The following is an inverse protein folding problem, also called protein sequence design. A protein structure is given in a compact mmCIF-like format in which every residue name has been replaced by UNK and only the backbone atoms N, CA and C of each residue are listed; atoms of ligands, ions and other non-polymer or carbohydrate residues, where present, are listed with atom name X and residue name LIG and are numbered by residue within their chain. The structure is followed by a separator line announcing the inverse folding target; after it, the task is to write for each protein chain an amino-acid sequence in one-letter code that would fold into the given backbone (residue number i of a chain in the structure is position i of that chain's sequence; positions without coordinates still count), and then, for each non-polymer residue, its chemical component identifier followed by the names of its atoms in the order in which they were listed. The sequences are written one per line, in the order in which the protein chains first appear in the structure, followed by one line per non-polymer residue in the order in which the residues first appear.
data_IF_202988567904
#
_entry.id   IF_202988567904
#
_cell.length_a   1.000
_cell.length_b   1.000
_cell.length_c   1.000
_cell.angle_alpha   90.00
_cell.angle_beta   90.00
_cell.angle_gamma   90.00
#
_symmetry.space_group_name_H-M   'P 1'
#
loop_
_entity.id
_entity.type
_entity.pdbx_description
1 polymer ?
#
# COMPACT_ATOMS: atom_id res chain seq x y z
N UNK A 1 -10.12 -21.79 -18.15
CA UNK A 1 -11.53 -20.96 -18.29
C UNK A 1 -11.83 -20.46 -19.31
N UNK A 2 -12.81 -20.56 -20.11
CA UNK A 2 -12.78 -20.44 -21.77
C UNK A 2 -13.13 -18.58 -21.61
N UNK A 3 -11.93 -18.01 -22.43
CA UNK A 3 -12.76 -16.47 -22.47
C UNK A 3 -13.87 -15.83 -23.32
N UNK A 4 -14.98 -15.47 -22.16
CA UNK A 4 -16.12 -15.07 -23.00
C UNK A 4 -15.46 -14.03 -24.49
N UNK A 5 -15.34 -14.83 -25.68
CA UNK A 5 -14.99 -14.28 -27.03
C UNK A 5 -16.30 -13.76 -27.62
N UNK A 6 -17.29 -13.04 -26.80
CA UNK A 6 -18.53 -12.41 -27.24
C UNK A 6 -18.96 -10.68 -26.44
N UNK A 7 -18.96 -10.21 -27.15
CA UNK A 7 -19.51 -8.72 -27.07
C UNK A 7 -20.71 -9.17 -25.65
N UNK A 8 -20.48 -8.42 -24.64
CA UNK A 8 -21.45 -8.29 -23.57
C UNK A 8 -22.79 -7.51 -24.48
N UNK A 9 -23.70 -8.52 -24.10
CA UNK A 9 -25.21 -8.21 -24.58
C UNK A 9 -26.15 -7.08 -23.74
N UNK A 10 -26.44 -6.13 -24.42
CA UNK A 10 -27.34 -5.33 -24.23
C UNK A 10 -28.29 -5.54 -22.67
N UNK A 11 -28.71 -6.73 -23.02
CA UNK A 11 -29.85 -7.05 -21.71
C UNK A 11 -29.08 -6.70 -20.88
N UNK A 12 -28.00 -6.74 -20.57
CA UNK A 12 -27.29 -6.77 -19.42
C UNK A 12 -27.53 -5.14 -18.57
N UNK A 13 -27.73 -4.48 -19.50
CA UNK A 13 -28.37 -2.56 -19.39
C UNK A 13 -29.74 -2.83 -18.51
N UNK A 14 -30.74 -3.89 -18.27
CA UNK A 14 -32.03 -4.14 -17.80
C UNK A 14 -32.26 -4.51 -16.82
N UNK A 15 -30.75 -5.02 -16.10
CA UNK A 15 -30.61 -5.67 -15.01
C UNK A 15 -30.71 -4.52 -13.80
N UNK A 16 -31.72 -3.47 -13.28
CA UNK A 16 -31.72 -2.45 -12.87
C UNK A 16 -31.60 -2.91 -10.96
N UNK A 17 -31.31 -3.72 -10.58
CA UNK A 17 -31.27 -4.31 -9.28
C UNK A 17 -29.81 -4.55 -8.97
N UNK A 18 -28.95 -5.26 -10.05
CA UNK A 18 -27.75 -5.51 -10.25
C UNK A 18 -26.71 -4.20 -9.53
N UNK A 19 -26.33 -4.76 -8.38
CA UNK A 19 -24.79 -4.00 -8.06
C UNK A 19 -23.51 -4.22 -7.93
N UNK A 20 -23.49 -5.45 -8.05
CA UNK A 20 -22.14 -5.69 -8.31
C UNK A 20 -21.53 -6.70 -9.50
N UNK A 21 -21.07 -6.68 -10.17
CA UNK A 21 -20.46 -6.97 -11.36
C UNK A 21 -19.14 -7.43 -11.45
N UNK A 22 -18.86 -8.59 -11.75
CA UNK A 22 -17.67 -10.01 -11.89
C UNK A 22 -17.37 -10.62 -13.26
N UNK A 23 -16.53 -10.00 -13.86
CA UNK A 23 -16.17 -10.60 -15.37
C UNK A 23 -15.08 -10.74 -15.50
N UNK A 24 -14.57 -12.40 -15.14
CA UNK A 24 -13.64 -13.13 -14.80
C UNK A 24 -12.52 -12.94 -16.11
N UNK A 25 -12.87 -12.98 -17.55
CA UNK A 25 -12.68 -13.88 -18.53
C UNK A 25 -13.37 -12.84 -19.61
N UNK A 26 -13.92 -11.77 -19.59
CA UNK A 26 -14.10 -10.91 -20.57
C UNK A 26 -12.47 -9.78 -20.99
N UNK A 27 -12.51 -9.61 -22.24
CA UNK A 27 -11.56 -8.34 -22.46
C UNK A 27 -11.63 -7.99 -23.89
N UNK A 28 -12.88 -8.06 -24.31
CA UNK A 28 -13.30 -7.31 -25.56
C UNK A 28 -13.50 -5.91 -25.14
N UNK A 29 -13.43 -5.28 -26.40
CA UNK A 29 -13.72 -3.52 -26.25
C UNK A 29 -15.01 -3.28 -25.40
N UNK A 30 -15.10 -2.16 -24.67
CA UNK A 30 -17.10 -2.09 -23.94
C UNK A 30 -17.71 -1.28 -24.96
N UNK A 31 -19.15 -1.74 -25.50
CA UNK A 31 -19.81 -1.07 -25.91
C UNK A 31 -20.26 -0.08 -25.27
N UNK A 32 -21.05 1.27 -26.03
CA UNK A 32 -21.75 2.16 -25.02
C UNK A 32 -22.55 1.90 -24.68
N UNK A 33 -23.34 1.78 -22.82
CA UNK A 33 -24.52 1.45 -22.31
C UNK A 33 -24.66 -0.18 -22.25
N UNK A 34 -23.65 -0.77 -21.72
CA UNK A 34 -23.77 -2.21 -21.56
C UNK A 34 -24.02 -2.67 -20.30
N UNK A 35 -23.49 -1.70 -19.56
CA UNK A 35 -23.67 -2.07 -17.98
C UNK A 35 -24.85 -0.98 -17.12
N UNK A 36 -25.46 -1.95 -16.52
CA UNK A 36 -26.29 -1.38 -15.60
C UNK A 36 -26.31 0.00 -14.87
N UNK A 37 -26.95 1.18 -14.93
CA UNK A 37 -26.55 2.20 -14.03
C UNK A 37 -26.65 2.28 -12.95
N UNK A 38 -27.02 1.05 -12.03
CA UNK A 38 -27.25 1.05 -11.34
C UNK A 38 -25.82 0.41 -10.10
N UNK A 39 -24.91 -0.44 -11.28
CA UNK A 39 -23.76 -0.65 -10.32
C UNK A 39 -22.68 0.02 -9.26
N UNK A 40 -22.42 -0.46 -8.49
CA UNK A 40 -21.70 0.33 -7.69
C UNK A 40 -20.53 -0.25 -7.22
N UNK A 41 -20.31 -1.83 -8.15
CA UNK A 41 -19.25 -2.48 -7.92
C UNK A 41 -18.62 -3.04 -9.16
N UNK A 42 -17.44 -3.01 -10.03
CA UNK A 42 -17.38 -3.64 -11.23
C UNK A 42 -15.99 -3.94 -11.14
N UNK A 43 -15.58 -5.80 -11.32
CA UNK A 43 -14.78 -5.99 -11.15
C UNK A 43 -14.41 -6.94 -12.98
N UNK A 44 -13.55 -6.22 -13.41
CA UNK A 44 -12.74 -7.22 -15.39
C UNK A 44 -11.41 -8.28 -15.02
N UNK A 45 -11.33 -9.01 -14.52
CA UNK A 45 -10.30 -9.90 -14.54
C UNK A 45 -9.17 -9.47 -15.59
N UNK A 46 -9.59 -10.04 -16.46
CA UNK A 46 -8.94 -10.26 -17.59
C UNK A 46 -9.33 -9.12 -18.46
N UNK A 47 -9.73 -8.04 -18.41
CA UNK A 47 -9.76 -6.83 -19.14
C UNK A 47 -8.83 -6.13 -19.42
N UNK A 48 -8.12 -5.41 -20.81
CA UNK A 48 -7.11 -5.01 -20.94
C UNK A 48 -7.35 -4.08 -22.39
N UNK A 49 -8.56 -3.37 -22.54
CA UNK A 49 -8.67 -2.40 -23.78
C UNK A 49 -9.16 -1.44 -23.35
N UNK A 50 -9.20 -0.08 -23.78
CA UNK A 50 -8.88 1.07 -23.36
C UNK A 50 -10.47 1.46 -22.81
N UNK A 51 -10.21 2.20 -21.61
CA UNK A 51 -12.13 2.67 -21.04
C UNK A 51 -12.59 3.21 -21.95
N UNK A 52 -13.66 2.93 -22.45
CA UNK A 52 -14.56 3.95 -22.93
C UNK A 52 -15.71 4.78 -22.19
N UNK A 53 -16.42 5.26 -22.79
CA UNK A 53 -17.40 6.02 -22.25
C UNK A 53 -18.79 5.27 -22.13
N UNK A 54 -18.83 3.87 -22.08
CA UNK A 54 -19.79 3.07 -21.28
C UNK A 54 -19.20 2.74 -19.26
N UNK A 55 -18.24 3.39 -19.28
CA UNK A 55 -17.78 3.50 -18.07
C UNK A 55 -18.13 4.88 -17.12
N UNK A 56 -17.42 5.79 -18.41
CA UNK A 56 -17.95 7.16 -17.38
C UNK A 56 -19.66 7.57 -17.60
N UNK A 57 -20.63 7.04 -17.91
CA UNK A 57 -21.48 7.27 -17.94
C UNK A 57 -22.10 6.50 -16.28
N UNK A 58 -21.35 5.96 -15.67
CA UNK A 58 -21.83 5.11 -14.09
C UNK A 58 -21.45 6.16 -13.46
N UNK A 59 -22.25 6.77 -12.41
CA UNK A 59 -22.43 7.78 -12.08
C UNK A 59 -22.39 7.15 -10.25
N UNK A 60 -22.98 5.92 -10.24
CA UNK A 60 -23.14 5.18 -9.02
C UNK A 60 -22.07 4.30 -8.87
N UNK A 61 -20.87 3.89 -9.45
CA UNK A 61 -19.97 3.36 -9.65
C UNK A 61 -18.86 4.04 -8.48
N UNK A 62 -18.53 2.98 -7.84
CA UNK A 62 -17.55 3.34 -6.58
C UNK A 62 -16.35 2.37 -6.75
N UNK A 63 -16.44 1.00 -6.88
CA UNK A 63 -15.42 0.41 -7.15
C UNK A 63 -14.93 -0.03 -8.06
N UNK A 64 -13.73 -0.11 -8.63
CA UNK A 64 -13.38 -0.44 -10.13
C UNK A 64 -12.20 -1.43 -10.03
N UNK A 65 -12.17 -2.32 -9.89
CA UNK A 65 -11.05 -3.73 -9.66
C UNK A 65 -10.81 -4.17 -11.24
N UNK A 66 -9.71 -3.60 -12.02
CA UNK A 66 -9.06 -4.40 -13.11
C UNK A 66 -7.59 -4.46 -13.22
N UNK A 67 -7.47 -5.91 -12.26
CA UNK A 67 -6.01 -6.69 -12.20
C UNK A 67 -5.02 -6.74 -12.94
N UNK A 68 -6.11 -6.83 -14.46
CA UNK A 68 -4.91 -7.31 -15.49
C UNK A 68 -4.71 -6.05 -16.80
N UNK A 69 -5.72 -4.70 -16.62
CA UNK A 69 -5.31 -3.90 -17.12
C UNK A 69 -4.39 -2.70 -17.08
N UNK A 70 -3.46 -3.00 -18.56
CA UNK A 70 -2.57 -1.98 -18.72
C UNK A 70 -2.36 -1.14 -20.06
N UNK A 71 -3.89 -0.40 -19.96
CA UNK A 71 -3.74 0.54 -21.36
C UNK A 71 -3.98 2.08 -20.75
N UNK A 72 -3.00 2.67 -21.19
CA UNK A 72 -3.42 4.10 -21.03
C UNK A 72 -4.48 4.64 -20.59
N UNK A 73 -4.98 5.37 -19.06
CA UNK A 73 -5.67 5.96 -18.78
C UNK A 73 -6.62 7.23 -19.18
N UNK A 74 -7.65 7.67 -19.19
CA UNK A 74 -7.97 9.17 -19.50
C UNK A 74 -9.00 9.85 -18.83
N UNK A 75 -9.03 10.67 -18.17
CA UNK A 75 -9.98 10.82 -17.16
C UNK A 75 -11.32 11.35 -17.82
N UNK A 76 -11.55 11.48 -19.05
CA UNK A 76 -12.58 11.54 -19.92
C UNK A 76 -13.57 9.85 -19.79
N UNK A 77 -12.41 9.01 -19.72
CA UNK A 77 -12.96 7.38 -19.92
C UNK A 77 -13.21 6.81 -18.55
N UNK A 78 -12.89 7.94 -17.43
CA UNK A 78 -12.59 7.07 -15.90
C UNK A 78 -14.14 7.51 -15.33
N UNK A 79 -15.00 6.43 -14.93
CA UNK A 79 -16.19 6.89 -14.48
C UNK A 79 -15.96 8.14 -13.08
N UNK A 80 -16.63 8.90 -13.06
CA UNK A 80 -16.03 10.13 -12.24
C UNK A 80 -16.34 10.04 -10.98
N UNK A 81 -17.22 9.26 -9.95
CA UNK A 81 -17.72 8.86 -9.08
C UNK A 81 -16.93 7.90 -8.14
N UNK A 82 -15.83 6.58 -9.06
CA UNK A 82 -15.00 5.89 -8.11
C UNK A 82 -14.29 6.47 -6.82
N UNK A 83 -14.21 5.79 -5.89
CA UNK A 83 -13.77 6.38 -4.87
C UNK A 83 -12.56 4.87 -4.35
N UNK A 84 -13.11 3.96 -5.61
CA UNK A 84 -11.54 2.28 -5.07
C UNK A 84 -11.59 2.28 -6.23
N UNK A 85 -10.08 2.29 -6.22
CA UNK A 85 -9.58 2.05 -7.87
C UNK A 85 -7.75 0.85 -7.46
N UNK A 86 -8.37 -0.34 -7.88
CA UNK A 86 -7.35 -1.05 -8.37
C UNK A 86 -6.88 -1.75 -9.82
N UNK A 87 -5.69 -1.39 -9.75
CA UNK A 87 -4.78 -1.59 -11.06
C UNK A 87 -3.42 -2.37 -10.69
N UNK A 88 -3.35 -3.93 -10.82
CA UNK A 88 -2.05 -4.50 -10.08
C UNK A 88 -1.40 -4.88 -11.54
N UNK A 89 -1.36 -4.79 -12.43
CA UNK A 89 -0.81 -5.12 -13.57
C UNK A 89 0.01 -3.55 -14.54
N UNK A 90 -0.62 -2.66 -13.52
CA UNK A 90 -1.03 -1.32 -14.43
C UNK A 90 0.22 -0.90 -14.19
N UNK A 91 1.07 -0.91 -15.90
CA UNK A 91 2.59 -0.37 -15.75
C UNK A 91 2.84 0.96 -16.70
N UNK A 92 1.73 1.46 -17.26
CA UNK A 92 2.10 2.51 -18.42
C UNK A 92 1.91 4.00 -17.38
N UNK A 93 2.62 5.13 -17.56
CA UNK A 93 3.16 6.20 -17.37
C UNK A 93 1.37 7.00 -17.21
N UNK A 94 1.15 7.18 -15.92
CA UNK A 94 -0.04 8.45 -15.46
C UNK A 94 0.18 9.66 -15.65
N UNK A 95 -0.03 10.50 -16.59
CA UNK A 95 0.13 12.20 -16.88
C UNK A 95 -0.69 12.66 -15.50
N UNK A 96 -0.28 14.31 -14.48
CA UNK A 96 -1.28 14.64 -13.77
C UNK A 96 -2.35 15.09 -14.05
N UNK A 97 -3.16 14.59 -13.14
CA UNK A 97 -5.24 15.03 -13.28
C UNK A 97 -5.86 13.98 -14.31
N UNK A 98 -5.01 12.85 -14.54
CA UNK A 98 -5.47 11.94 -15.25
C UNK A 98 -6.69 10.87 -14.65
N UNK A 99 -6.69 10.66 -13.50
CA UNK A 99 -7.52 9.99 -12.53
C UNK A 99 -8.33 10.99 -11.57
N UNK A 100 -9.25 10.33 -11.56
CA UNK A 100 -10.66 11.12 -10.92
C UNK A 100 -10.37 11.31 -9.56
N UNK A 101 -10.29 13.10 -8.93
CA UNK A 101 -10.14 13.25 -7.70
C UNK A 101 -11.38 12.79 -6.58
N UNK A 102 -12.65 11.86 -7.22
CA UNK A 102 -13.27 10.87 -6.39
C UNK A 102 -12.41 9.88 -5.56
N UNK A 103 -11.32 9.44 -6.03
CA UNK A 103 -10.87 8.41 -5.30
C UNK A 103 -9.96 8.51 -4.28
N UNK A 104 -10.44 7.90 -3.32
CA UNK A 104 -9.54 7.80 -1.78
C UNK A 104 -8.97 6.47 -1.46
N UNK A 105 -8.85 5.55 -2.71
CA UNK A 105 -8.11 4.14 -2.41
C UNK A 105 -7.75 3.74 -3.75
N UNK A 106 -6.67 3.77 -3.59
CA UNK A 106 -5.60 3.46 -5.14
C UNK A 106 -4.85 2.82 -4.92
N UNK A 107 -5.02 1.46 -6.09
CA UNK A 107 -3.76 0.54 -5.46
C UNK A 107 -3.33 0.48 -7.04
N UNK A 108 -2.06 0.10 -7.24
CA UNK A 108 -0.83 0.55 -8.60
C UNK A 108 0.16 -0.85 -8.07
N UNK A 109 -0.19 -1.64 -8.36
CA UNK A 109 0.91 -3.14 -7.55
C UNK A 109 2.10 -3.03 -8.76
N UNK A 110 1.82 -3.16 -9.77
CA UNK A 110 3.20 -2.78 -10.38
C UNK A 110 3.87 -1.89 -11.25
N UNK A 111 3.01 -0.63 -10.86
CA UNK A 111 3.68 0.52 -11.35
C UNK A 111 4.57 1.47 -10.89
N UNK A 112 5.39 0.99 -12.23
CA UNK A 112 7.00 1.41 -12.22
C UNK A 112 7.74 2.65 -13.06
N UNK A 113 6.88 3.48 -12.97
CA UNK A 113 7.12 5.19 -13.41
C UNK A 113 7.16 6.10 -12.37
N UNK A 114 8.04 7.44 -12.68
CA UNK A 114 8.89 8.33 -11.58
C UNK A 114 7.21 8.97 -11.63
N UNK A 115 6.84 9.00 -10.39
CA UNK A 115 5.33 9.79 -10.51
C UNK A 115 5.98 11.67 -10.35
N UNK A 116 5.07 12.00 -11.03
CA UNK A 116 5.04 13.47 -10.84
C UNK A 116 3.89 14.22 -9.84
N UNK A 117 4.27 15.63 -9.63
CA UNK A 117 2.86 16.33 -8.70
C UNK A 117 2.10 15.84 -9.40
N UNK A 118 0.60 15.77 -8.72
CA UNK A 118 -0.92 16.03 -9.08
C UNK A 118 -0.89 14.12 -9.78
N UNK A 119 -0.11 13.53 -9.99
CA UNK A 119 -0.28 12.44 -10.61
C UNK A 119 -1.01 11.17 -9.49
N UNK A 120 -0.97 11.69 -8.25
CA UNK A 120 -1.74 10.62 -7.39
C UNK A 120 -3.08 11.66 -6.95
N UNK A 121 -4.42 11.49 -6.78
CA UNK A 121 -5.32 12.38 -6.92
C UNK A 121 -5.59 13.06 -4.81
N UNK A 122 -6.04 14.41 -5.59
CA UNK A 122 -6.09 15.21 -4.02
C UNK A 122 -6.82 14.59 -2.82
N UNK A 123 -7.67 13.64 -3.06
CA UNK A 123 -8.46 12.76 -1.90
C UNK A 123 -8.09 11.58 -1.70
N UNK A 124 -7.32 10.92 -2.27
CA UNK A 124 -6.57 9.41 -1.74
C UNK A 124 -6.26 9.70 -0.73
N UNK A 125 -6.90 8.45 0.08
CA UNK A 125 -6.47 8.31 1.56
C UNK A 125 -5.66 7.01 1.66
N UNK A 126 -5.47 6.35 0.83
CA UNK A 126 -5.14 5.14 0.99
C UNK A 126 -4.20 4.74 -0.66
N UNK A 127 -3.52 4.90 -0.60
CA UNK A 127 -2.06 4.44 -1.43
C UNK A 127 -1.43 2.36 -1.22
N UNK A 128 -1.44 2.34 -2.35
CA UNK A 128 -0.45 1.40 -2.39
C UNK A 128 0.40 1.33 -4.11
N UNK A 129 1.78 0.93 -3.80
CA UNK A 129 2.99 1.28 -4.81
C UNK A 129 3.35 0.29 -4.54
N UNK A 130 3.06 -1.13 -5.11
CA UNK A 130 3.87 -2.23 -3.87
C UNK A 130 5.39 -2.41 -4.88
N UNK A 131 5.22 -2.17 -6.25
CA UNK A 131 6.52 -2.91 -6.53
C UNK A 131 7.55 -1.04 -7.60
N UNK A 132 6.52 -0.46 -6.93
CA UNK A 132 7.33 1.13 -6.90
C UNK A 132 8.91 1.20 -6.84
N UNK A 133 9.95 1.65 -8.03
CA UNK A 133 11.12 1.47 -7.55
C UNK A 133 11.82 2.78 -8.35
N UNK A 134 11.26 4.01 -8.24
CA UNK A 134 11.69 5.51 -8.87
C UNK A 134 11.73 6.26 -7.31
N UNK A 135 12.60 6.98 -7.40
CA UNK A 135 12.88 7.90 -6.08
C UNK A 135 11.73 8.58 -5.21
N UNK A 136 11.47 9.56 -4.39
CA UNK A 136 10.64 9.88 -3.39
C UNK A 136 11.04 11.32 -3.60
N UNK A 137 9.96 12.67 -3.20
CA UNK A 137 10.54 13.29 -3.34
C UNK A 137 9.25 14.22 -2.99
N UNK A 138 9.26 15.50 -2.68
CA UNK A 138 8.92 16.59 -1.72
C UNK A 138 7.21 16.44 -3.11
N UNK A 139 6.33 16.75 -2.78
CA UNK A 139 5.03 16.74 -3.26
C UNK A 139 4.55 15.51 -3.86
N UNK A 140 4.72 14.67 -3.88
CA UNK A 140 4.48 13.42 -5.00
C UNK A 140 3.43 13.22 -4.71
N UNK A 141 2.24 13.04 -2.63
CA UNK A 141 1.85 12.77 -2.52
C UNK A 141 0.91 13.89 -2.10
N UNK A 142 -0.58 13.92 -1.93
CA UNK A 142 -1.49 14.58 -1.30
C UNK A 142 -1.24 14.41 0.38
N UNK A 143 -1.50 15.71 0.86
CA UNK A 143 -1.51 16.03 2.17
C UNK A 143 -3.10 14.94 2.51
N UNK A 144 -3.81 14.50 2.26
CA UNK A 144 -5.11 13.51 2.65
C UNK A 144 -4.34 11.96 2.89
N UNK A 145 -3.28 12.29 2.59
CA UNK A 145 -3.04 10.47 2.22
C UNK A 145 -2.54 10.22 4.00
N UNK A 146 -2.99 8.96 4.11
CA UNK A 146 -3.47 8.36 5.88
C UNK A 146 -2.32 7.18 5.83
N UNK A 147 -2.66 6.20 4.65
CA UNK A 147 -2.48 5.14 4.82
C UNK A 147 -1.33 4.65 3.49
N UNK A 148 0.38 4.56 3.68
CA UNK A 148 0.84 4.25 2.36
C UNK A 148 1.64 3.10 2.42
N UNK A 149 1.21 1.71 1.43
CA UNK A 149 2.09 0.10 1.37
C UNK A 149 2.96 0.83 0.31
N UNK A 150 4.13 1.05 0.18
CA UNK A 150 4.97 1.71 -0.63
C UNK A 150 6.40 0.33 -1.14
N UNK A 151 6.90 -0.10 -2.09
CA UNK A 151 8.46 -0.69 -2.37
C UNK A 151 9.41 0.17 -1.44
N UNK A 152 10.36 -0.63 -0.98
CA UNK A 152 11.05 -0.04 -0.11
C UNK A 152 12.52 -0.11 -1.38
N UNK A 153 11.98 0.05 -2.50
CA UNK A 153 13.63 0.63 -3.53
C UNK A 153 14.22 1.90 -3.49
N UNK A 154 13.90 2.97 -2.89
CA UNK A 154 14.41 4.25 -2.69
C UNK A 154 16.13 4.05 -2.01
N UNK A 155 16.86 4.45 -2.41
CA UNK A 155 18.20 4.09 -1.73
C UNK A 155 18.26 4.97 -0.34
N UNK A 156 17.57 5.89 0.11
CA UNK A 156 17.05 6.85 1.06
C UNK A 156 16.30 7.63 0.62
N UNK A 157 15.41 7.43 2.40
CA UNK A 157 14.16 8.15 2.93
C UNK A 157 14.86 9.50 3.00
N UNK A 158 14.49 11.12 2.80
CA UNK A 158 14.42 12.24 3.24
C UNK A 158 13.53 12.69 3.81
N UNK A 159 13.50 13.74 4.31
CA UNK A 159 13.11 14.66 5.23
C UNK A 159 11.75 15.25 3.87
N UNK A 160 10.84 15.36 4.68
CA UNK A 160 9.74 16.04 2.98
C UNK A 160 9.06 15.25 2.24
N UNK A 161 9.77 13.54 2.15
CA UNK A 161 9.38 12.93 1.34
C UNK A 161 7.99 12.67 0.92
N UNK A 162 7.37 12.21 2.31
CA UNK A 162 6.58 11.69 2.99
C UNK A 162 5.19 12.70 3.20
N UNK A 163 3.99 13.15 3.26
CA UNK A 163 3.18 13.71 3.67
C UNK A 163 2.87 14.00 5.31
N UNK A 164 3.04 15.03 5.73
CA UNK A 164 2.63 14.67 7.19
C UNK A 164 1.17 14.49 7.72
N UNK A 165 0.74 14.18 6.59
CA UNK A 165 -0.57 13.39 7.39
C UNK A 165 -0.75 11.45 7.36
N UNK A 166 0.43 11.27 6.92
CA UNK A 166 0.41 9.94 7.17
C UNK A 166 0.34 9.27 8.22
N UNK A 167 -0.61 8.21 8.72
CA UNK A 167 -0.69 7.67 10.00
C UNK A 167 -0.32 6.27 10.12
N UNK A 168 -0.55 5.67 8.88
CA UNK A 168 -0.64 4.29 8.81
C UNK A 168 0.62 4.06 7.31
N UNK A 169 2.41 3.57 7.60
CA UNK A 169 3.24 3.75 6.68
C UNK A 169 4.08 2.15 6.84
N UNK A 170 3.68 1.74 6.24
CA UNK A 170 4.10 0.05 5.77
C UNK A 170 5.69 0.10 4.01
N UNK A 171 6.48 -0.34 4.64
CA UNK A 171 7.40 -0.57 3.30
C UNK A 171 7.16 -1.84 2.77
N UNK A 172 7.04 -2.38 1.68
CA UNK A 172 6.87 -3.88 1.64
C UNK A 172 7.95 -4.16 1.04
N UNK A 173 8.78 -4.96 1.02
CA UNK A 173 9.74 -6.16 0.51
C UNK A 173 10.00 -6.41 -0.56
N UNK A 174 10.11 -5.97 -1.52
CA UNK A 174 10.29 -6.71 -3.20
C UNK A 174 11.57 -7.92 -3.46
N UNK A 175 11.12 -8.84 -2.78
CA UNK A 175 12.54 -9.87 -3.50
C UNK A 175 13.06 -9.86 -4.79
N UNK A 176 11.94 -9.24 -5.72
CA UNK A 176 12.29 -9.31 -6.72
C UNK A 176 13.54 -8.33 -7.68
N UNK A 177 13.98 -7.49 -6.68
CA UNK A 177 15.34 -6.68 -7.12
C UNK A 177 16.45 -6.91 -5.88
N UNK A 178 17.68 -7.20 -6.06
CA UNK A 178 18.65 -7.44 -5.63
C UNK A 178 18.88 -5.68 -5.07
N UNK A 179 18.23 -4.62 -4.27
CA UNK A 179 18.19 -3.73 -4.16
C UNK A 179 19.04 -3.75 -3.02
N UNK A 180 19.68 -2.46 -3.07
CA UNK A 180 20.39 -1.64 -1.72
C UNK A 180 19.73 -1.61 -0.52
N UNK A 181 19.59 -1.90 0.62
CA UNK A 181 18.84 -1.63 1.73
C UNK A 181 18.74 -0.04 1.65
N UNK A 182 17.07 0.61 1.96
CA UNK A 182 16.83 1.63 2.55
C UNK A 182 17.27 2.29 3.32
N UNK A 183 17.63 3.11 3.52
CA UNK A 183 18.22 4.49 4.46
C UNK A 183 16.89 5.00 4.88
N UNK A 184 16.97 5.77 6.18
CA UNK A 184 16.32 6.13 7.01
C UNK A 184 16.92 7.29 7.60
N UNK A 185 16.61 9.15 7.07
CA UNK A 185 17.26 9.99 7.60
C UNK A 185 16.84 10.61 8.79
N UNK A 186 17.06 10.96 10.33
CA UNK A 186 16.41 11.79 10.88
C UNK A 186 15.20 12.59 10.12
N UNK A 187 14.47 12.64 11.00
CA UNK A 187 13.02 13.05 10.88
C UNK A 187 12.15 12.45 9.24
N UNK A 188 13.15 11.52 8.52
CA UNK A 188 12.59 10.93 7.38
C UNK A 188 11.16 9.90 7.26
N UNK A 189 10.60 9.90 8.66
CA UNK A 189 9.03 9.15 8.71
C UNK A 189 8.30 10.39 9.54
N UNK A 190 7.53 10.43 8.85
CA UNK A 190 6.35 12.04 9.62
C UNK A 190 5.94 11.40 11.67
N UNK A 191 5.86 12.51 11.69
CA UNK A 191 5.69 12.61 13.33
C UNK A 191 4.46 12.19 13.78
N UNK A 192 3.33 11.91 12.57
CA UNK A 192 2.23 11.71 12.47
C UNK A 192 1.80 10.18 12.43
N UNK A 193 3.02 9.27 12.13
CA UNK A 193 3.25 8.00 11.76
C UNK A 193 2.38 6.76 13.24
N UNK A 194 1.50 6.65 13.30
CA UNK A 194 1.15 5.92 14.50
C UNK A 194 1.38 4.05 14.06
N UNK A 195 1.17 3.47 13.17
CA UNK A 195 1.99 2.58 12.56
C UNK A 195 2.58 1.92 11.70
N UNK A 196 4.32 1.40 12.14
CA UNK A 196 4.97 1.59 10.77
C UNK A 196 5.77 0.01 10.74
N UNK A 197 5.81 -0.22 9.59
CA UNK A 197 6.11 -1.62 9.21
C UNK A 197 7.64 -1.25 8.79
N UNK A 198 8.84 -1.81 8.76
CA UNK A 198 9.86 -1.66 8.44
C UNK A 198 10.28 -2.79 7.35
N UNK A 199 10.88 -2.29 6.56
CA UNK A 199 11.16 -3.15 5.49
C UNK A 199 11.85 -4.53 5.93
N UNK A 200 12.29 -5.86 5.44
CA UNK A 200 12.62 -6.91 6.15
C UNK A 200 13.83 -6.66 5.60
N UNK A 201 14.81 -6.28 4.41
CA UNK A 201 16.16 -6.02 4.42
C UNK A 201 16.72 -4.74 4.38
N UNK A 202 16.25 -4.49 5.44
CA UNK A 202 16.98 -3.13 6.22
C UNK A 202 18.41 -3.17 7.11
N UNK A 203 19.63 -3.04 6.64
CA UNK A 203 20.91 -3.53 6.85
C UNK A 203 21.65 -2.73 7.48
N UNK A 204 21.35 -1.21 8.25
CA UNK A 204 21.62 -0.70 8.95
C UNK A 204 21.12 -0.86 10.94
N UNK A 205 21.82 -0.41 11.18
CA UNK A 205 21.65 -0.28 12.92
C UNK A 205 20.42 0.94 12.59
N UNK A 206 19.40 0.39 13.55
CA UNK A 206 18.28 1.31 13.69
C UNK A 206 18.82 2.56 15.16
N UNK A 207 18.85 3.79 14.37
CA UNK A 207 19.71 4.80 15.22
C UNK A 207 18.03 5.50 16.45
N UNK A 208 18.78 6.34 17.43
CA UNK A 208 17.98 6.84 17.89
C UNK A 208 17.39 7.83 17.06
N UNK A 209 15.99 7.99 17.72
CA UNK A 209 15.02 9.28 16.70
C UNK A 209 14.93 8.74 15.18
N UNK A 210 15.50 7.38 14.46
CA UNK A 210 14.54 7.08 13.39
C UNK A 210 13.05 6.91 13.39
N UNK A 211 12.77 6.49 14.50
CA UNK A 211 11.26 6.02 14.64
C UNK A 211 10.81 7.04 15.63
N UNK A 212 9.96 7.67 14.81
CA UNK A 212 9.14 8.82 15.82
C UNK A 212 8.26 8.86 17.08
N UNK A 213 8.09 9.49 18.02
CA UNK A 213 7.73 9.03 19.50
C UNK A 213 6.49 9.51 19.25
N UNK A 214 5.75 9.16 18.23
CA UNK A 214 4.06 9.31 17.81
C UNK A 214 3.50 7.17 17.24
N UNK A 215 4.46 6.78 17.42
CA UNK A 215 4.54 5.27 16.90
C UNK A 215 3.60 4.50 17.82
N UNK A 216 2.99 3.79 17.74
CA UNK A 216 2.53 2.70 18.87
C UNK A 216 2.50 1.48 18.40
N UNK A 217 2.38 1.00 17.04
CA UNK A 217 2.52 0.01 16.58
C UNK A 217 3.90 -0.32 15.58
N UNK A 218 4.83 -0.96 15.80
CA UNK A 218 5.80 -1.25 14.89
C UNK A 218 6.20 -3.07 14.81
N UNK A 219 6.39 -2.62 13.33
CA UNK A 219 7.22 -4.26 13.07
C UNK A 219 8.50 -3.72 12.60
N UNK A 220 9.83 -4.40 13.44
CA UNK A 220 10.84 -4.61 12.96
C UNK A 220 11.05 -5.05 12.10
N UNK A 221 12.41 -4.76 11.00
CA UNK A 221 13.15 -5.54 10.03
C UNK A 221 14.15 -6.68 10.43
N UNK A 222 14.61 -7.49 10.23
CA UNK A 222 15.57 -8.59 10.13
C UNK A 222 16.48 -7.41 10.94
N UNK A 223 16.79 -7.62 12.27
CA UNK A 223 17.97 -7.59 13.00
C UNK A 223 19.41 -8.10 13.05
N UNK A 224 20.41 -7.79 12.73
CA UNK A 224 21.46 -8.48 12.55
C UNK A 224 22.41 -8.23 14.14
N UNK A 225 21.66 -7.38 14.91
CA UNK A 225 22.28 -7.44 15.77
C UNK A 225 21.38 -6.97 17.02
N UNK A 226 21.65 -7.07 18.61
CA UNK A 226 20.65 -6.90 19.45
C UNK A 226 20.03 -5.66 19.13
N UNK A 227 18.87 -5.03 19.72
CA UNK A 227 18.55 -3.73 20.15
C UNK A 227 19.12 -2.94 20.98
N UNK A 228 19.61 -1.64 21.07
CA UNK A 228 19.91 -0.96 21.69
C UNK A 228 19.12 0.08 22.59
N UNK A 229 19.39 0.57 23.83
CA UNK A 229 18.53 1.39 24.54
C UNK A 229 17.87 2.52 23.98
N UNK A 230 16.93 2.97 24.17
CA UNK A 230 16.53 4.09 23.32
C UNK A 230 16.38 4.31 21.74
N UNK A 231 16.65 3.19 20.92
CA UNK A 231 16.17 2.79 19.71
C UNK A 231 14.40 2.70 19.44
N UNK A 232 13.61 2.45 20.37
CA UNK A 232 12.16 2.10 20.25
C UNK A 232 11.67 3.52 21.15
N UNK A 233 10.60 3.73 20.43
CA UNK A 233 10.07 4.92 20.87
C UNK A 233 9.34 4.98 21.85
N UNK A 234 8.90 6.07 23.53
CA UNK A 234 8.31 5.74 24.69
C UNK A 234 7.10 5.77 24.42
N UNK A 235 6.43 5.74 23.22
CA UNK A 235 4.88 5.57 23.08
C UNK A 235 4.56 4.40 22.71
N UNK A 236 5.69 3.63 22.32
CA UNK A 236 5.06 2.24 21.73
C UNK A 236 4.52 1.09 22.33
N UNK A 237 3.60 0.57 21.77
CA UNK A 237 2.33 -0.33 22.77
C UNK A 237 2.78 -1.48 22.25
N UNK A 238 2.79 -1.85 20.86
CA UNK A 238 2.68 -2.93 19.79
C UNK A 238 4.04 -3.39 19.46
N UNK A 239 4.61 -4.35 19.75
CA UNK A 239 6.01 -4.27 19.29
C UNK A 239 5.95 -6.03 18.18
N UNK A 240 6.21 -5.71 17.04
CA UNK A 240 6.57 -7.66 15.93
C UNK A 240 7.86 -7.24 15.31
N UNK A 241 8.09 -8.63 15.61
CA UNK A 241 9.70 -9.00 15.21
C UNK A 241 9.24 -9.86 14.30
N UNK A 242 9.73 -9.65 12.79
CA UNK A 242 9.32 -10.65 12.02
C UNK A 242 10.20 -11.63 12.17
N UNK A 243 10.11 -13.03 11.12
CA UNK A 243 10.39 -14.01 10.67
C UNK A 243 12.16 -14.24 10.31
N UNK A 244 12.71 -15.26 11.18
CA UNK A 244 13.94 -15.09 11.18
C UNK A 244 15.29 -14.16 11.92
N UNK A 245 14.19 -13.32 13.35
CA UNK A 245 14.82 -13.29 14.25
C UNK A 245 15.35 -13.81 14.99
N UNK A 246 16.51 -13.48 15.27
CA UNK A 246 17.24 -14.80 16.56
C UNK A 246 18.12 -13.88 17.15
N UNK A 247 18.19 -12.54 18.32
CA UNK A 247 19.17 -11.96 18.77
C UNK A 247 18.26 -11.71 19.88
N UNK A 248 19.03 -12.01 21.13
CA UNK A 248 18.82 -11.87 22.64
C UNK A 248 18.02 -10.05 23.10
N UNK A 249 16.78 -10.35 23.54
CA UNK A 249 16.25 -9.12 24.04
C UNK A 249 16.62 -9.25 25.63
N UNK A 250 17.25 -7.62 25.28
CA UNK A 250 17.30 -6.79 26.61
C UNK A 250 16.04 -6.38 26.84
N UNK A 251 15.27 -6.63 28.06
CA UNK A 251 14.29 -5.74 28.86
C UNK A 251 14.39 -4.32 28.88
N UNK A 252 15.86 -4.04 29.31
CA UNK A 252 16.55 -2.17 29.46
C UNK A 252 16.36 -1.43 28.22
N UNK A 253 15.95 -2.30 26.89
CA UNK A 253 15.48 -1.58 25.43
C UNK A 253 14.24 -1.66 24.93
N UNK A 254 13.50 -2.17 25.70
CA UNK A 254 11.89 -2.56 25.79
C UNK A 254 11.48 -1.29 26.21
N UNK A 255 10.22 -0.62 25.91
CA UNK A 255 9.70 0.65 26.72
C UNK A 255 8.63 0.01 27.44
N UNK A 256 8.36 1.10 28.52
CA UNK A 256 7.03 0.60 29.93
C UNK A 256 5.66 0.19 28.97
N UNK A 257 5.83 1.55 28.15
CA UNK A 257 4.57 1.28 27.27
C UNK A 257 4.10 0.20 26.70
N UNK A 258 5.05 -1.08 26.44
CA UNK A 258 4.77 -1.92 25.67
C UNK A 258 3.97 -3.29 26.21
N UNK A 259 2.55 -3.21 25.45
CA UNK A 259 1.88 -4.15 26.31
C UNK A 259 1.50 -5.56 25.28
N UNK A 260 2.55 -5.64 24.37
CA UNK A 260 2.51 -6.85 23.43
C UNK A 260 3.62 -6.67 22.38
N UNK A 261 4.41 -7.85 22.65
CA UNK A 261 5.16 -8.32 21.62
C UNK A 261 5.02 -9.64 21.14
N UNK A 262 5.26 -9.44 19.88
CA UNK A 262 4.88 -10.47 18.99
C UNK A 262 6.43 -10.77 18.45
N UNK A 263 7.04 -12.51 18.48
CA UNK A 263 7.75 -13.02 18.14
C UNK A 263 7.81 -14.45 17.09
N UNK A 264 8.55 -14.20 16.38
CA UNK A 264 8.10 -15.57 15.17
C UNK A 264 8.55 -16.90 15.78
N UNK A 265 7.08 -17.58 15.91
CA UNK A 265 7.40 -19.36 16.27
C UNK A 265 8.50 -19.91 16.04
N UNK A 266 9.00 -20.80 16.26
CA UNK A 266 10.07 -22.02 15.91
C UNK A 266 11.64 -21.05 15.69
N UNK A 267 11.59 -19.72 15.72
CA UNK A 267 12.59 -19.33 14.65
C UNK A 267 13.52 -18.31 15.63
N UNK A 268 13.13 -17.70 17.35
CA UNK A 268 13.68 -17.40 18.49
C UNK A 268 14.42 -18.42 18.88
N UNK A 269 15.09 -18.67 19.38
CA UNK A 269 16.64 -19.75 20.10
C UNK A 269 16.71 -19.37 21.31
N UNK A 270 16.67 -17.91 21.71
CA UNK A 270 17.29 -17.63 22.88
C UNK A 270 16.18 -17.60 24.08
N UNK A 271 16.54 -17.50 25.44
CA UNK A 271 15.39 -17.39 26.46
C UNK A 271 14.86 -16.18 26.58
N UNK A 272 13.57 -16.26 27.05
CA UNK A 272 12.68 -14.67 26.96
C UNK A 272 12.99 -14.57 28.20
N UNK A 273 13.59 -13.23 28.81
CA UNK A 273 13.48 -12.59 30.11
C UNK A 273 12.19 -12.85 30.74
N UNK A 274 11.98 -12.80 31.78
CA UNK A 274 11.10 -13.18 32.78
C UNK A 274 10.23 -11.89 33.03
N UNK A 275 10.64 -10.87 33.03
CA UNK A 275 9.94 -9.45 32.62
C UNK A 275 9.06 -9.84 31.85
N UNK A 276 9.39 -10.04 30.77
CA UNK A 276 8.62 -9.75 29.30
C UNK A 276 7.74 -11.41 29.23
N UNK A 277 7.95 -11.83 29.64
CA UNK A 277 6.99 -13.68 29.44
C UNK A 277 5.59 -13.03 29.28
N UNK A 278 4.88 -11.91 30.63
CA UNK A 278 3.11 -11.84 30.17
C UNK A 278 2.95 -11.01 28.90
N UNK A 279 4.07 -10.18 28.09
CA UNK A 279 3.86 -9.46 26.95
C UNK A 279 3.87 -10.03 26.24
N UNK A 280 4.93 -11.76 25.77
CA UNK A 280 5.31 -12.20 24.82
C UNK A 280 4.03 -13.07 24.11
N UNK A 281 3.96 -12.82 22.93
CA UNK A 281 2.94 -14.06 21.96
C UNK A 281 3.88 -14.66 21.18
N UNK A 282 3.72 -15.56 20.55
CA UNK A 282 4.35 -16.15 19.27
C UNK A 282 3.27 -16.34 18.15
N UNK A 283 3.78 -16.27 16.73
CA UNK A 283 2.66 -16.70 15.69
C UNK A 283 3.45 -17.24 14.84
N UNK A 284 2.97 -18.26 13.67
CA UNK A 284 3.23 -19.23 13.06
C UNK A 284 4.25 -19.06 11.92
#
# INVERSE_FOLDING_TARGET
MNKINRPLSNSLSTLHSLKTLHLESFSLPLSGGVFPESISALRMRDFDNLLSNSLSTLYLLKTLYLPNYNQEISIETCPPSIETLDLLSFNQVIKPNVLPPSITNLTLTEYNHPLEPQVIPPNVKKLQLTSYNCNLGKHLFPNTLQHLVISNHSNELLEDDLPSSITELHFKSNFSYTSKPIRFQTNSIPPSVKKLILPNNYSQPLQVGTIPNSVTYLTLPKLSSPLQVGVLPESLTKLTFIKGFDQPIDPATIPQSVTQILLPNNYYKHPIPNSLLNIINSYE
#
